data_IF_482068397887
#
_entry.id   IF_482068397887
#
_cell.length_a   1.000
_cell.length_b   1.000
_cell.length_c   1.000
_cell.angle_alpha   90.00
_cell.angle_beta   90.00
_cell.angle_gamma   90.00
#
_symmetry.space_group_name_H-M   'P 1'
#
loop_
_entity.id
_entity.type
_entity.pdbx_description
1 polymer ?
#
# COMPACT_ATOMS: atom_id res chain seq x y z
N UNK A 1 -0.21 15.46 -1.86
CA UNK A 1 1.53 14.88 -1.24
C UNK A 1 2.02 13.73 -1.67
N UNK A 2 3.50 14.01 -2.38
CA UNK A 2 3.75 12.96 -2.99
C UNK A 2 3.78 11.57 -2.43
N UNK A 3 4.10 11.26 -0.79
CA UNK A 3 4.25 10.46 -0.67
C UNK A 3 3.18 8.99 -0.35
N UNK A 4 1.69 10.18 -0.24
CA UNK A 4 0.51 9.29 -0.81
C UNK A 4 0.44 8.26 -1.60
N UNK A 5 0.62 8.69 -3.00
CA UNK A 5 0.49 8.34 -4.11
C UNK A 5 1.40 6.86 -4.24
N UNK A 6 2.73 7.44 -3.75
CA UNK A 6 3.86 6.67 -3.88
C UNK A 6 3.28 5.47 -2.86
N UNK A 7 3.04 5.72 -1.51
CA UNK A 7 2.57 4.35 -0.66
C UNK A 7 1.61 3.57 -1.28
N UNK A 8 0.46 4.50 -1.51
CA UNK A 8 -0.85 3.75 -2.08
C UNK A 8 -0.07 2.88 -3.47
N UNK A 9 0.74 3.31 -4.17
CA UNK A 9 1.39 2.35 -5.51
C UNK A 9 1.77 1.16 -5.22
N UNK A 10 2.78 1.71 -4.49
CA UNK A 10 3.56 0.69 -4.22
C UNK A 10 2.46 -0.80 -3.59
N UNK A 11 1.90 -0.05 -2.02
CA UNK A 11 1.40 -1.26 -1.84
C UNK A 11 0.11 -2.20 -2.85
N UNK A 12 -0.48 -1.27 -2.92
CA UNK A 12 -0.91 -1.84 -4.07
C UNK A 12 -0.41 -2.95 -5.40
N UNK A 13 0.65 -2.47 -6.07
CA UNK A 13 1.60 -3.63 -6.20
C UNK A 13 2.48 -4.61 -5.84
N UNK A 14 2.24 -4.06 -4.28
CA UNK A 14 3.06 -5.62 -3.41
C UNK A 14 1.58 -6.54 -3.13
N UNK A 15 0.17 -6.16 -3.23
CA UNK A 15 -0.42 -7.32 -2.93
C UNK A 15 -1.32 -8.21 -4.58
N UNK A 16 -0.55 -7.55 -5.27
CA UNK A 16 -0.63 -7.95 -6.75
C UNK A 16 -1.35 -7.73 -7.50
N UNK A 17 -2.08 -5.77 -7.29
CA UNK A 17 -3.00 -5.62 -8.17
C UNK A 17 -2.54 -5.23 -9.44
N UNK A 18 -3.62 -4.35 -10.48
CA UNK A 18 -2.47 -4.31 -12.03
C UNK A 18 -2.40 -3.32 -12.35
N UNK A 19 -1.17 -2.92 -12.71
CA UNK A 19 -0.93 -1.62 -13.08
C UNK A 19 -1.98 -0.74 -13.46
N UNK A 20 -2.28 -1.28 -14.80
CA UNK A 20 -3.78 -0.42 -15.13
C UNK A 20 -5.15 0.11 -14.49
N UNK A 21 -4.98 -0.78 -13.53
CA UNK A 21 -6.22 -0.59 -12.39
C UNK A 21 -6.03 0.81 -10.88
N UNK A 22 -4.17 0.11 -10.82
CA UNK A 22 -3.31 1.44 -10.15
C UNK A 22 -3.66 2.46 -10.82
N UNK A 23 -3.68 2.68 -12.13
CA UNK A 23 -3.79 3.75 -12.91
C UNK A 23 -4.79 4.09 -12.92
N UNK A 24 -5.81 4.17 -13.50
CA UNK A 24 -7.44 4.34 -12.85
C UNK A 24 -7.73 4.62 -12.18
N UNK A 25 -7.30 4.18 -10.57
CA UNK A 25 -7.30 4.65 -9.25
C UNK A 25 -7.51 5.76 -8.90
N UNK A 26 -6.18 6.18 -9.40
CA UNK A 26 -5.46 7.94 -9.73
C UNK A 26 -6.42 8.81 -10.19
N UNK A 27 -7.17 8.41 -11.66
CA UNK A 27 -8.24 9.65 -12.33
C UNK A 27 -9.22 10.57 -11.82
N UNK A 28 -9.72 10.47 -10.17
CA UNK A 28 -10.18 11.77 -9.45
C UNK A 28 -9.74 12.16 -8.74
N UNK A 29 -7.81 12.22 -8.66
CA UNK A 29 -6.95 13.51 -8.22
C UNK A 29 -7.24 14.51 -9.20
N UNK A 30 -7.02 16.09 -8.63
CA UNK A 30 -7.39 17.10 -9.72
C UNK A 30 -5.98 17.31 -10.37
N UNK A 31 -5.22 17.01 -9.70
CA UNK A 31 -3.93 17.00 -10.64
C UNK A 31 -3.56 15.80 -11.92
N UNK A 32 -4.20 15.20 -11.96
CA UNK A 32 -4.36 13.58 -12.31
C UNK A 32 -3.32 13.97 -13.74
N UNK A 33 -2.39 13.24 -14.75
CA UNK A 33 -2.35 12.93 -15.63
C UNK A 33 -1.61 11.05 -15.91
N UNK A 34 -2.50 10.92 -17.07
CA UNK A 34 -1.89 9.11 -17.17
C UNK A 34 -0.73 8.85 -17.32
N UNK A 35 -0.09 9.26 -18.26
CA UNK A 35 0.87 9.41 -18.45
C UNK A 35 1.75 8.90 -17.50
N UNK A 36 2.07 10.50 -16.69
CA UNK A 36 2.81 10.75 -15.46
C UNK A 36 2.60 9.51 -14.63
N UNK A 37 1.38 9.31 -13.84
CA UNK A 37 0.90 8.18 -13.23
C UNK A 37 1.50 6.89 -13.45
N UNK A 38 1.13 6.38 -15.02
CA UNK A 38 1.38 5.39 -15.29
C UNK A 38 3.15 4.80 -14.89
N UNK A 39 4.19 6.17 -15.76
CA UNK A 39 5.36 5.97 -15.16
C UNK A 39 5.68 5.89 -13.92
N UNK A 40 5.22 6.52 -12.91
CA UNK A 40 5.49 6.39 -11.40
C UNK A 40 4.91 4.68 -11.36
N UNK A 41 3.95 3.89 -11.49
CA UNK A 41 3.24 3.14 -10.90
C UNK A 41 4.29 1.99 -11.68
N UNK A 42 5.15 1.86 -12.79
CA UNK A 42 5.41 0.81 -13.68
C UNK A 42 7.79 0.93 -13.20
N UNK A 43 7.56 2.56 -12.62
CA UNK A 43 9.11 2.50 -12.08
C UNK A 43 8.77 2.21 -10.18
N UNK A 44 7.79 2.13 -9.70
CA UNK A 44 7.87 1.46 -8.17
C UNK A 44 7.86 0.33 -8.58
N UNK A 45 7.05 -0.37 -9.72
CA UNK A 45 7.22 -1.62 -9.80
C UNK A 45 8.35 -2.66 -10.79
N UNK A 46 9.49 -1.37 -10.31
CA UNK A 46 11.12 -1.93 -11.24
C UNK A 46 11.08 -2.19 -12.59
N UNK A 47 9.51 -1.86 -13.80
CA UNK A 47 9.31 -1.74 -15.29
C UNK A 47 10.27 -0.94 -16.02
N UNK A 48 10.62 0.10 -15.20
CA UNK A 48 11.42 1.96 -15.45
C UNK A 48 13.31 1.62 -14.44
N UNK A 49 13.72 2.59 -15.10
CA UNK A 49 14.79 2.93 -14.20
C UNK A 49 15.83 1.63 -13.97
N UNK A 50 16.07 1.89 -12.64
CA UNK A 50 17.22 1.11 -12.51
C UNK A 50 16.61 -0.61 -12.09
N UNK A 51 15.27 -0.49 -12.75
CA UNK A 51 14.41 -1.85 -12.01
C UNK A 51 14.28 -2.17 -10.84
N UNK A 52 14.63 -1.43 -10.02
CA UNK A 52 14.21 -1.41 -8.41
C UNK A 52 12.69 -1.87 -8.06
N UNK A 53 12.34 -2.80 -7.43
CA UNK A 53 11.15 -3.07 -7.41
C UNK A 53 10.90 -2.41 -6.10
N UNK A 54 10.28 -1.92 -5.66
CA UNK A 54 10.03 -0.44 -4.07
C UNK A 54 8.88 -1.20 -3.10
N UNK A 55 8.91 -1.50 -2.07
CA UNK A 55 7.89 -1.98 -1.60
C UNK A 55 6.86 -1.10 -0.19
N UNK A 56 6.18 -1.16 -0.27
CA UNK A 56 5.20 -0.26 0.98
C UNK A 56 5.89 0.39 2.23
N UNK A 57 6.08 1.41 1.99
CA UNK A 57 6.96 2.01 3.49
C UNK A 57 6.55 1.28 4.97
N UNK A 58 7.15 1.71 5.56
CA UNK A 58 6.81 0.76 6.67
C UNK A 58 5.74 1.82 7.80
N UNK A 59 5.06 1.45 8.70
CA UNK A 59 4.20 2.03 9.38
C UNK A 59 4.75 3.28 9.86
N UNK A 60 5.89 3.58 10.50
CA UNK A 60 6.59 4.18 11.21
C UNK A 60 6.87 5.60 10.20
N UNK A 61 7.28 5.23 8.45
CA UNK A 61 7.62 5.92 7.77
C UNK A 61 6.41 6.49 7.31
N UNK A 62 5.39 6.24 7.19
CA UNK A 62 3.86 6.21 6.76
C UNK A 62 3.33 7.68 7.56
N UNK A 63 3.66 6.99 9.27
CA UNK A 63 3.83 8.58 10.03
C UNK A 63 3.54 9.54 10.19
N UNK A 64 5.33 9.71 10.37
CA UNK A 64 6.54 10.97 9.45
C UNK A 64 6.02 11.49 8.54
N UNK A 65 5.53 10.80 7.62
CA UNK A 65 4.81 11.29 6.36
C UNK A 65 3.53 11.88 6.39
N UNK A 66 2.76 11.62 7.63
CA UNK A 66 1.22 12.27 8.06
C UNK A 66 0.23 11.69 6.62
N UNK A 67 0.64 10.29 6.26
CA UNK A 67 -0.33 9.17 5.55
C UNK A 67 -0.50 8.04 6.07
N UNK A 68 -0.46 7.99 7.08
CA UNK A 68 -1.28 7.01 7.99
C UNK A 68 -2.41 7.36 8.29
N UNK A 69 -2.98 6.10 8.13
CA UNK A 69 -4.66 6.14 8.02
C UNK A 69 -5.62 5.52 9.11
N UNK A 70 -6.11 6.23 9.83
CA UNK A 70 -6.93 4.79 10.93
C UNK A 70 -6.35 4.33 11.85
N UNK A 71 -5.52 4.30 12.37
CA UNK A 71 -4.63 3.30 13.04
C UNK A 71 -5.71 2.64 14.08
N UNK A 72 -5.64 1.73 14.39
CA UNK A 72 -6.60 0.81 14.96
C UNK A 72 -5.62 -0.31 16.09
N UNK A 73 -6.39 -1.51 16.64
CA UNK A 73 -5.55 -2.54 18.02
C UNK A 73 -4.29 -3.18 16.99
N UNK A 74 -5.33 -3.47 15.76
CA UNK A 74 -4.20 -4.45 15.03
C UNK A 74 -3.17 -3.74 14.85
N UNK A 75 -3.11 -2.16 14.00
CA UNK A 75 -1.91 -1.48 14.04
C UNK A 75 -0.77 -1.34 15.23
N UNK A 76 -0.85 -1.78 16.56
CA UNK A 76 -0.30 -1.58 17.35
C UNK A 76 0.36 -2.84 17.14
N UNK A 77 0.00 -3.94 16.86
CA UNK A 77 0.63 -5.37 17.01
C UNK A 77 1.49 -5.36 15.60
N UNK A 78 1.32 -4.52 14.80
CA UNK A 78 2.17 -4.51 13.56
C UNK A 78 2.81 -3.25 12.99
N UNK A 79 4.40 -3.67 12.07
CA UNK A 79 5.26 -2.80 11.81
C UNK A 79 5.46 -2.20 10.30
N UNK A 80 4.48 -3.11 9.59
CA UNK A 80 4.23 -2.76 7.99
C UNK A 80 2.94 -2.71 7.46
N UNK A 81 2.16 -2.12 6.82
CA UNK A 81 1.16 -2.18 5.75
C UNK A 81 0.32 -3.44 5.31
N UNK A 82 1.55 -3.87 4.66
CA UNK A 82 1.13 -5.51 4.25
C UNK A 82 0.74 -6.25 4.99
N UNK A 83 1.40 -5.98 6.27
CA UNK A 83 0.85 -7.18 7.54
C UNK A 83 -0.34 -7.17 8.18
N UNK A 84 -0.58 -5.69 8.29
CA UNK A 84 -1.95 -5.10 8.38
C UNK A 84 -2.99 -6.07 7.61
N UNK A 85 -2.61 -5.87 6.32
CA UNK A 85 -3.78 -6.35 4.99
C UNK A 85 -4.00 -7.45 5.40
N UNK A 86 -2.67 -8.67 5.19
CA UNK A 86 -2.70 -10.06 5.34
C UNK A 86 -3.51 -10.39 7.08
N UNK A 87 -3.23 -9.66 7.94
CA UNK A 87 -3.96 -10.04 9.40
C UNK A 87 -5.63 -9.59 9.16
N UNK A 88 -5.74 -8.81 8.33
CA UNK A 88 -7.42 -8.72 8.29
C UNK A 88 -7.61 -9.53 7.39
N UNK A 89 -7.41 -9.80 6.22
CA UNK A 89 -7.45 -10.71 4.96
C UNK A 89 -8.06 -12.39 5.79
N UNK A 90 -7.01 -12.74 6.41
CA UNK A 90 -7.30 -14.15 7.27
C UNK A 90 -8.59 -13.51 8.37
N UNK A 91 -8.84 -12.61 9.15
CA UNK A 91 -10.23 -12.29 9.94
C UNK A 91 -11.24 -12.31 8.55
N UNK A 92 -11.42 -11.68 7.69
CA UNK A 92 -12.52 -11.62 6.89
C UNK A 92 -12.77 -13.08 6.27
N UNK A 93 -11.90 -14.01 5.92
CA UNK A 93 -11.66 -15.26 5.18
C UNK A 93 -12.29 -16.13 6.27
N UNK A 94 -12.51 -16.26 7.63
CA UNK A 94 -12.94 -16.68 8.75
C UNK A 94 -11.75 -18.01 9.33
N UNK A 95 -10.41 -17.26 8.88
CA UNK A 95 -9.32 -18.24 9.18
C UNK A 95 -8.74 -17.75 10.50
N UNK A 96 -9.16 -17.21 11.03
CA UNK A 96 -8.97 -16.06 12.24
C UNK A 96 -7.92 -17.20 13.11
N UNK A 97 -7.02 -16.58 13.88
CA UNK A 97 -6.37 -16.72 14.65
C UNK A 97 -7.31 -17.57 16.04
N UNK A 98 -7.22 -18.51 16.87
CA UNK A 98 -8.30 -18.88 18.07
C UNK A 98 -6.87 -18.42 19.10
N UNK A 99 -7.06 -16.88 19.21
CA UNK A 99 -6.06 -16.85 20.58
C UNK A 99 -7.48 -16.75 21.98
N UNK A 100 -7.83 -17.77 22.07
CA UNK A 100 -8.67 -17.81 23.41
C UNK A 100 -8.06 -17.22 24.48
N UNK A 101 -8.17 -16.66 25.80
CA UNK A 101 -7.53 -16.08 27.01
C UNK A 101 -7.33 -17.28 27.49
N UNK A 102 -5.82 -17.50 27.91
CA UNK A 102 -5.64 -17.96 29.14
C UNK A 102 -5.75 -17.10 30.31
#
# INVERSE_FOLDING_TARGET
PHMGRFALAAFLLNIGADQEEIVRLFKPASDFSERMTRYQVEHIGGLRGGRTKYTCPMCTTLKTHGVCYKPDKVCSTIRNPLSYYKKQARTLSGTGPKNGPN
#
